data_IF_092202729964
#
_entry.id   IF_092202729964
#
_cell.length_a   1.000
_cell.length_b   1.000
_cell.length_c   1.000
_cell.angle_alpha   90.00
_cell.angle_beta   90.00
_cell.angle_gamma   90.00
#
_symmetry.space_group_name_H-M   'P 1'
#
loop_
_entity.id
_entity.type
_entity.pdbx_description
1 polymer ?
#
# COMPACT_ATOMS: atom_id res chain seq x y z
N UNK A 1 46.40 47.22 28.63
CA UNK A 1 45.73 46.28 29.75
C UNK A 1 45.02 46.50 30.58
N UNK A 2 43.69 45.75 30.43
CA UNK A 2 42.68 45.69 31.66
C UNK A 2 41.42 45.04 30.97
N UNK A 3 41.71 43.89 32.13
CA UNK A 3 40.98 43.27 33.47
C UNK A 3 39.63 43.25 32.97
N UNK A 4 39.81 41.84 33.57
CA UNK A 4 38.21 41.17 33.88
C UNK A 4 37.58 41.91 34.94
N UNK A 5 36.10 41.46 35.08
CA UNK A 5 35.42 40.97 36.14
C UNK A 5 34.11 41.91 36.37
N UNK A 6 33.07 40.89 35.55
CA UNK A 6 31.80 40.54 36.38
C UNK A 6 30.70 40.90 37.17
N UNK A 7 29.90 41.05 37.07
CA UNK A 7 28.54 40.97 38.21
C UNK A 7 27.04 40.81 37.32
N UNK A 8 26.53 40.12 37.49
CA UNK A 8 25.06 39.68 36.92
C UNK A 8 23.94 40.91 36.83
N UNK A 9 22.90 40.84 36.29
CA UNK A 9 21.37 41.33 36.04
C UNK A 9 20.87 40.15 35.26
N UNK A 10 20.61 39.18 35.66
CA UNK A 10 19.48 38.84 34.44
C UNK A 10 17.87 39.43 35.31
N UNK A 11 17.31 39.53 34.29
CA UNK A 11 15.73 38.76 34.18
C UNK A 11 15.48 38.59 32.82
N UNK A 12 14.96 37.16 32.53
CA UNK A 12 13.57 36.57 32.60
C UNK A 12 12.84 37.20 31.46
N UNK A 13 12.93 36.52 29.99
CA UNK A 13 11.55 35.76 29.47
C UNK A 13 12.65 34.82 28.11
N UNK A 14 11.53 33.43 28.63
CA UNK A 14 11.48 32.78 27.47
C UNK A 14 13.10 32.39 26.67
N UNK A 15 13.23 31.33 26.98
CA UNK A 15 13.50 30.21 26.39
C UNK A 15 12.02 29.25 25.65
N UNK A 16 12.07 29.82 24.20
CA UNK A 16 11.32 28.76 23.34
C UNK A 16 11.87 27.89 22.88
N UNK A 17 12.58 27.07 23.88
CA UNK A 17 12.76 25.64 23.39
C UNK A 17 11.29 24.41 23.57
N UNK A 18 11.19 24.51 22.18
CA UNK A 18 10.93 23.47 21.46
C UNK A 18 11.56 23.33 20.19
N UNK A 19 12.88 22.46 20.13
CA UNK A 19 12.92 22.30 19.14
C UNK A 19 13.00 20.79 18.96
N UNK A 20 12.08 19.85 17.83
CA UNK A 20 11.90 18.84 17.63
C UNK A 20 10.36 18.42 17.47
N UNK A 21 9.36 19.32 17.35
CA UNK A 21 8.13 18.82 16.22
C UNK A 21 9.03 19.11 14.93
N UNK A 22 10.05 18.06 14.54
CA UNK A 22 9.53 18.17 13.13
C UNK A 22 8.18 17.99 13.06
N UNK A 23 7.25 18.62 11.83
CA UNK A 23 5.83 17.82 11.61
C UNK A 23 6.60 16.53 10.81
N UNK A 24 5.99 15.09 11.37
CA UNK A 24 6.38 13.98 10.55
C UNK A 24 5.91 14.50 9.14
N UNK A 25 6.86 14.15 7.96
CA UNK A 25 5.97 14.52 6.74
C UNK A 25 4.55 13.98 6.95
N UNK A 26 3.52 14.39 6.64
CA UNK A 26 2.35 12.89 6.84
C UNK A 26 2.73 12.49 5.52
N UNK A 27 2.47 11.00 6.46
CA UNK A 27 3.22 10.23 4.86
C UNK A 27 2.33 9.99 3.70
N UNK A 28 2.65 10.87 2.80
CA UNK A 28 2.19 11.24 1.82
C UNK A 28 1.57 10.57 0.33
N UNK A 29 1.77 9.15 0.69
CA UNK A 29 1.76 8.21 -0.31
C UNK A 29 -0.22 8.01 -0.74
N UNK A 30 -1.10 8.06 0.21
CA UNK A 30 -2.66 8.38 -0.14
C UNK A 30 -3.43 9.75 0.49
N UNK A 31 -2.57 10.29 0.56
CA UNK A 31 -3.32 11.97 0.79
C UNK A 31 -4.06 12.33 -0.70
N UNK A 32 -5.97 12.37 -0.04
CA UNK A 32 -6.68 12.84 -1.36
C UNK A 32 -7.15 11.36 -2.13
N UNK A 33 -6.82 10.52 -1.53
CA UNK A 33 -7.35 9.22 -2.32
C UNK A 33 -8.83 8.99 -1.75
N UNK A 34 -9.40 8.74 -2.77
CA UNK A 34 -11.29 8.77 -2.00
C UNK A 34 -11.70 8.23 -1.05
N UNK A 35 -10.73 6.66 -0.78
CA UNK A 35 -10.79 5.88 0.09
C UNK A 35 -10.19 6.01 1.30
N UNK A 36 -9.06 7.05 1.64
CA UNK A 36 -8.60 7.05 2.66
C UNK A 36 -9.32 9.01 3.26
N UNK A 37 -9.58 9.24 2.49
CA UNK A 37 -9.59 11.08 2.85
C UNK A 37 -11.04 11.24 3.37
N UNK A 38 -12.13 10.97 3.36
CA UNK A 38 -13.81 11.39 2.86
C UNK A 38 -14.42 10.71 2.62
N UNK A 39 -14.48 9.14 2.52
CA UNK A 39 -15.90 8.15 2.01
C UNK A 39 -16.97 7.95 3.20
N UNK A 40 -17.89 8.06 2.68
CA UNK A 40 -19.19 7.32 3.43
C UNK A 40 -19.40 6.05 3.49
N UNK A 41 -18.31 5.46 2.99
CA UNK A 41 -18.37 3.73 3.19
C UNK A 41 -17.08 3.35 4.18
N UNK A 42 -18.04 2.35 5.10
CA UNK A 42 -17.64 1.64 6.33
C UNK A 42 -15.80 1.01 5.53
N UNK A 43 -14.71 1.14 6.70
CA UNK A 43 -13.56 0.93 6.56
C UNK A 43 -13.25 -0.91 6.01
N UNK A 44 -14.60 -1.70 6.42
CA UNK A 44 -14.11 -2.95 6.38
C UNK A 44 -14.74 -3.26 4.73
N UNK A 45 -14.78 -2.08 3.92
CA UNK A 45 -15.15 -2.58 2.92
C UNK A 45 -13.88 -2.92 2.17
N UNK A 46 -13.05 -2.66 2.22
CA UNK A 46 -11.19 -2.72 2.23
C UNK A 46 -10.91 -3.99 2.18
N UNK A 47 -11.42 -4.73 3.67
CA UNK A 47 -11.14 -5.89 3.98
C UNK A 47 -11.34 -7.39 3.31
N UNK A 48 -10.12 -7.99 3.37
CA UNK A 48 -10.08 -9.23 2.88
C UNK A 48 -11.32 -10.32 3.43
N UNK A 49 -11.84 -10.40 4.23
CA UNK A 49 -12.69 -11.47 4.86
C UNK A 49 -13.34 -10.47 6.02
N UNK A 50 -14.60 -10.00 5.96
CA UNK A 50 -15.52 -10.00 6.99
C UNK A 50 -16.28 -11.45 7.92
N UNK A 51 -15.84 -11.64 9.39
CA UNK A 51 -17.12 -12.81 9.51
C UNK A 51 -18.15 -12.86 9.78
N UNK A 52 -18.75 -14.12 9.00
CA UNK A 52 -20.52 -14.19 8.93
C UNK A 52 -20.29 -13.61 7.38
N UNK A 53 -19.52 -13.10 6.64
CA UNK A 53 -20.02 -12.51 5.00
C UNK A 53 -20.28 -13.60 4.41
N UNK A 54 -21.25 -14.00 3.16
CA UNK A 54 -21.12 -15.02 2.43
C UNK A 54 -20.36 -14.72 1.35
N UNK A 55 -20.41 -15.53 0.58
CA UNK A 55 -18.98 -15.48 -0.66
C UNK A 55 -19.66 -14.37 -1.92
N UNK A 56 -21.42 -14.37 -2.27
CA UNK A 56 -22.07 -13.17 -3.04
C UNK A 56 -21.75 -11.76 -2.49
N UNK A 57 -21.78 -11.78 -1.33
CA UNK A 57 -21.70 -10.99 -0.10
C UNK A 57 -20.23 -9.98 -0.53
N UNK A 58 -19.34 -10.67 -0.11
CA UNK A 58 -18.12 -10.19 -0.22
C UNK A 58 -17.46 -9.95 -1.80
N UNK A 59 -18.24 -10.82 -2.66
CA UNK A 59 -17.84 -10.14 -4.25
C UNK A 59 -18.21 -8.66 -4.42
N UNK A 60 -19.83 -8.46 -4.24
CA UNK A 60 -20.08 -7.37 -3.89
C UNK A 60 -19.54 -5.92 -3.27
N UNK A 61 -19.36 -6.51 -2.25
CA UNK A 61 -18.57 -5.29 -1.15
C UNK A 61 -16.77 -5.07 -2.25
N UNK A 62 -16.52 -6.22 -2.29
CA UNK A 62 -14.98 -6.37 -3.08
C UNK A 62 -15.04 -5.26 -4.57
N UNK A 63 -16.58 -5.64 -5.34
CA UNK A 63 -16.56 -5.01 -6.32
C UNK A 63 -17.07 -3.49 -6.28
N UNK A 64 -17.58 -3.08 -5.12
CA UNK A 64 -18.13 -1.58 -4.66
C UNK A 64 -16.18 -0.89 -4.38
N UNK A 65 -15.53 -1.89 -3.52
CA UNK A 65 -13.94 -0.91 -3.09
C UNK A 65 -13.44 -0.75 -4.53
N UNK A 66 -13.26 -1.71 -5.42
CA UNK A 66 -13.05 -1.47 -6.82
C UNK A 66 -13.42 -0.72 -7.56
N UNK A 67 -14.26 0.20 -7.11
CA UNK A 67 -15.23 0.83 -8.20
C UNK A 67 -14.68 2.40 -8.14
N UNK A 68 -14.37 2.17 -6.46
CA UNK A 68 -13.78 3.18 -5.76
C UNK A 68 -12.23 3.23 -6.43
N UNK A 69 -11.25 2.18 -6.48
CA UNK A 69 -10.59 2.25 -7.01
C UNK A 69 -10.04 2.41 -8.25
N UNK A 70 -11.13 2.42 -8.80
CA UNK A 70 -11.57 2.51 -10.35
C UNK A 70 -11.54 4.42 -10.54
N UNK A 71 -12.09 4.96 -10.21
CA UNK A 71 -11.44 6.17 -10.02
C UNK A 71 -10.55 7.13 -9.33
N UNK A 72 -9.78 6.34 -8.90
CA UNK A 72 -8.63 6.97 -7.82
C UNK A 72 -7.12 7.00 -9.03
N UNK A 73 -7.14 8.84 -9.00
CA UNK A 73 -5.90 9.09 -9.30
C UNK A 73 -4.67 8.49 -8.82
N UNK A 74 -4.53 7.92 -7.57
CA UNK A 74 -3.43 6.93 -6.97
C UNK A 74 -3.86 5.99 -7.05
N UNK A 75 -4.16 4.87 -8.05
CA UNK A 75 -4.51 3.56 -7.91
C UNK A 75 -3.23 3.01 -8.61
N UNK A 76 -2.29 3.18 -9.21
CA UNK A 76 -0.98 2.83 -9.65
C UNK A 76 0.16 2.56 -8.67
N UNK A 77 -0.09 3.91 -7.83
CA UNK A 77 1.12 4.12 -6.54
C UNK A 77 0.44 3.15 -5.64
N UNK A 78 -0.67 3.43 -5.04
CA UNK A 78 -1.51 2.12 -4.17
C UNK A 78 -1.29 0.47 -4.25
N UNK A 79 -1.27 0.24 -5.67
CA UNK A 79 -0.40 -0.78 -6.01
C UNK A 79 1.03 -1.21 -6.40
N UNK A 80 1.68 -0.16 -5.92
CA UNK A 80 3.19 -0.62 -6.04
C UNK A 80 3.62 -0.76 -4.58
N UNK A 81 2.94 0.38 -3.89
CA UNK A 81 3.16 0.07 -2.10
C UNK A 81 2.36 -1.33 -1.60
N UNK A 82 1.20 -1.74 -2.17
CA UNK A 82 0.72 -3.09 -1.40
C UNK A 82 2.34 -3.97 -2.19
N UNK A 83 2.90 -3.72 -3.21
CA UNK A 83 3.77 -4.75 -4.22
C UNK A 83 5.18 -5.12 -2.96
N UNK A 84 5.38 -3.85 -2.25
CA UNK A 84 6.44 -3.44 -1.14
C UNK A 84 6.13 -3.99 0.12
N UNK A 85 4.97 -4.07 0.23
CA UNK A 85 4.06 -4.80 2.10
C UNK A 85 4.58 -6.05 2.21
N UNK A 86 5.45 -6.79 3.17
CA UNK A 86 5.56 -7.99 3.17
C UNK A 86 4.31 -9.01 3.59
N UNK A 87 3.16 -8.46 3.97
CA UNK A 87 1.69 -9.16 4.21
C UNK A 87 0.48 -8.64 3.62
N UNK A 88 0.76 -7.94 2.34
CA UNK A 88 -0.72 -6.80 2.34
C UNK A 88 -2.02 -7.56 1.89
N UNK A 89 -2.60 -6.93 2.48
CA UNK A 89 -3.91 -7.85 2.47
C UNK A 89 -5.22 -6.96 2.39
N UNK A 90 -6.05 -7.31 1.69
CA UNK A 90 -7.67 -6.72 1.48
C UNK A 90 -7.73 -6.26 -0.18
N UNK A 91 -8.09 -4.71 -0.40
CA UNK A 91 -8.49 -4.53 -1.54
C UNK A 91 -7.06 -3.24 -1.83
N UNK A 92 -6.39 -3.61 -2.82
CA UNK A 92 -5.60 -2.02 -3.14
C UNK A 92 -5.63 -2.17 -4.65
N UNK A 93 -5.59 -0.85 -5.15
CA UNK A 93 -5.49 -0.62 -6.26
C UNK A 93 -6.77 -1.14 -7.62
N UNK A 94 -7.80 -1.69 -6.68
CA UNK A 94 -8.82 -2.11 -7.63
C UNK A 94 -8.15 -4.18 -7.82
N UNK A 95 -7.08 -4.64 -6.72
CA UNK A 95 -7.01 -6.05 -6.67
C UNK A 95 -6.87 -6.53 -5.28
N UNK A 96 -7.48 -7.64 -4.77
CA UNK A 96 -7.63 -8.00 -3.62
C UNK A 96 -6.34 -9.01 -3.79
N UNK A 97 -5.56 -8.71 -2.36
CA UNK A 97 -4.33 -9.42 -1.53
C UNK A 97 -4.12 -10.40 -0.49
N UNK A 98 -3.90 -11.30 -0.62
CA UNK A 98 -4.24 -13.00 -0.29
C UNK A 98 -2.33 -13.02 0.52
N UNK A 99 -2.77 -12.23 2.27
CA UNK A 99 -1.53 -12.04 2.90
C UNK A 99 -0.79 -13.29 3.02
N UNK A 100 -1.35 -13.99 2.53
CA UNK A 100 -1.00 -16.10 2.86
C UNK A 100 0.32 -16.06 1.82
N UNK A 101 0.07 -15.92 0.85
CA UNK A 101 1.05 -15.87 -0.59
C UNK A 101 1.63 -14.79 -1.59
N UNK A 102 0.85 -13.57 -0.99
CA UNK A 102 1.27 -12.80 -2.13
C UNK A 102 0.59 -12.49 -3.05
N UNK A 103 -0.53 -13.24 -3.62
CA UNK A 103 -1.00 -12.98 -4.62
C UNK A 103 -2.11 -12.15 -4.68
N UNK A 104 -2.02 -11.08 -5.72
CA UNK A 104 -3.24 -10.21 -6.00
C UNK A 104 -3.97 -10.67 -7.23
N UNK A 105 -5.25 -10.74 -6.96
CA UNK A 105 -6.65 -10.78 -8.13
C UNK A 105 -7.27 -9.67 -8.64
N UNK A 106 -6.91 -9.24 -9.80
CA UNK A 106 -7.72 -8.30 -10.11
C UNK A 106 -9.69 -8.64 -9.71
N UNK A 107 -10.26 -7.57 -9.31
CA UNK A 107 -11.32 -7.73 -8.92
C UNK A 107 -12.38 -6.76 -10.13
N UNK A 108 -13.27 -8.32 -10.41
CA UNK A 108 -14.12 -7.76 -11.61
C UNK A 108 -15.24 -6.62 -11.32
N UNK A 109 -15.44 -5.54 -11.77
CA UNK A 109 -16.50 -4.61 -11.89
C UNK A 109 -17.57 -5.37 -11.99
N UNK A 110 -17.54 -6.50 -14.00
CA UNK A 110 -18.83 -6.97 -14.03
C UNK A 110 -19.10 -8.30 -13.71
N UNK A 111 -19.89 -9.21 -13.69
CA UNK A 111 -20.19 -10.62 -13.28
C UNK A 111 -18.78 -11.66 -14.44
N UNK A 112 -19.27 -10.93 -15.65
CA UNK A 112 -18.28 -11.79 -16.62
C UNK A 112 -16.79 -11.16 -17.31
N UNK A 113 -16.59 -10.61 -16.65
CA UNK A 113 -14.50 -10.56 -16.40
C UNK A 113 -14.33 -11.25 -16.42
N UNK A 114 -12.80 -11.33 -16.97
CA UNK A 114 -11.94 -12.20 -17.10
C UNK A 114 -11.03 -12.21 -15.96
N UNK A 115 -10.71 -13.06 -15.18
CA UNK A 115 -10.14 -13.33 -14.01
C UNK A 115 -8.17 -13.08 -14.49
N UNK A 116 -7.64 -12.19 -13.92
CA UNK A 116 -6.08 -11.82 -14.07
C UNK A 116 -5.96 -11.67 -12.63
N UNK A 117 -4.91 -12.34 -12.34
CA UNK A 117 -4.36 -12.49 -11.12
C UNK A 117 -2.48 -11.85 -11.15
N UNK A 118 -2.02 -11.32 -10.62
CA UNK A 118 -0.84 -10.36 -10.42
C UNK A 118 0.07 -11.26 -9.83
N UNK A 119 1.05 -11.36 -9.49
CA UNK A 119 1.97 -11.35 -8.80
C UNK A 119 3.29 -10.62 -8.52
N UNK A 120 2.51 -10.04 -7.41
CA UNK A 120 3.46 -8.69 -7.06
C UNK A 120 4.91 -9.75 -6.65
N UNK A 121 6.56 -9.39 -7.31
CA UNK A 121 7.40 -9.64 -6.80
C UNK A 121 8.01 -9.72 -5.53
N UNK A 122 7.30 -9.80 -4.47
CA UNK A 122 7.50 -9.96 -3.08
C UNK A 122 9.45 -10.97 -3.21
N UNK A 123 10.71 -10.68 -2.69
CA UNK A 123 11.41 -11.08 -1.93
C UNK A 123 10.81 -12.47 -0.94
N UNK A 124 10.87 -13.42 -1.69
CA UNK A 124 9.98 -14.34 -1.14
C UNK A 124 10.83 -15.20 -0.24
N UNK A 125 11.14 -14.73 1.35
CA UNK A 125 11.81 -14.93 2.21
C UNK A 125 10.76 -16.34 2.64
N UNK A 126 10.28 -17.06 1.90
CA UNK A 126 9.87 -18.10 2.03
C UNK A 126 11.32 -19.34 1.82
N UNK A 127 11.64 -19.41 2.55
CA UNK A 127 12.64 -20.83 2.61
C UNK A 127 12.00 -22.03 1.34
N UNK A 128 11.59 -21.85 0.53
CA UNK A 128 10.94 -22.92 -0.31
C UNK A 128 12.92 -23.56 -0.69
N UNK A 129 13.58 -24.64 -0.41
CA UNK A 129 14.10 -24.86 -0.77
C UNK A 129 14.33 -25.25 -2.47
N UNK A 130 15.02 -24.79 -2.95
CA UNK A 130 15.64 -24.62 -3.89
C UNK A 130 15.47 -26.30 -4.71
N UNK A 131 14.76 -27.11 -5.28
CA UNK A 131 14.99 -27.76 -6.39
C UNK A 131 15.07 -27.32 -7.58
N UNK A 132 15.98 -28.06 -8.67
CA UNK A 132 16.40 -27.50 -9.78
C UNK A 132 15.60 -27.58 -10.86
N UNK A 133 14.66 -26.94 -11.10
CA UNK A 133 13.96 -26.88 -12.32
C UNK A 133 14.51 -26.62 -13.73
N UNK A 134 14.77 -27.50 -14.27
CA UNK A 134 15.97 -26.86 -15.69
C UNK A 134 15.27 -26.00 -16.60
N UNK A 135 15.75 -25.14 -16.73
CA UNK A 135 15.86 -24.43 -18.06
C UNK A 135 14.80 -24.67 -18.96
N UNK A 136 13.77 -23.39 -18.42
CA UNK A 136 12.66 -23.14 -20.21
C UNK A 136 13.03 -21.82 -20.59
N UNK A 137 13.77 -22.29 -21.71
CA UNK A 137 14.20 -20.25 -22.57
C UNK A 137 12.94 -19.89 -22.81
N UNK A 138 12.42 -18.68 -22.62
CA UNK A 138 11.77 -18.40 -23.31
C UNK A 138 11.94 -16.69 -23.80
N UNK A 139 12.46 -16.80 -24.88
CA UNK A 139 13.26 -14.89 -25.33
C UNK A 139 11.58 -14.48 -26.29
N UNK A 140 11.39 -13.32 -25.19
CA UNK A 140 10.55 -12.83 -25.97
C UNK A 140 10.86 -11.19 -25.17
N UNK A 141 11.44 -10.60 -26.56
CA UNK A 141 11.19 -9.01 -26.57
C UNK A 141 9.97 -8.02 -26.12
N UNK A 142 10.05 -7.51 -24.98
CA UNK A 142 9.47 -5.99 -25.13
C UNK A 142 9.49 -5.35 -23.96
N UNK A 143 9.21 -3.89 -24.59
CA UNK A 143 10.03 -2.86 -23.66
C UNK A 143 9.77 -2.59 -22.20
N UNK A 144 10.08 -1.67 -21.29
CA UNK A 144 9.98 -1.96 -19.90
C UNK A 144 8.96 -0.84 -19.92
N UNK A 145 7.63 -1.05 -18.86
CA UNK A 145 6.54 -0.35 -17.82
C UNK A 145 6.53 -1.54 -17.40
N UNK A 146 5.99 -1.10 -15.74
CA UNK A 146 5.17 -1.93 -14.62
C UNK A 146 5.92 -3.20 -14.27
N UNK A 147 5.67 -3.24 -13.04
CA UNK A 147 6.45 -4.36 -12.45
C UNK A 147 6.01 -5.72 -11.95
N UNK A 148 4.90 -6.18 -12.81
CA UNK A 148 3.93 -6.92 -12.68
C UNK A 148 3.97 -7.93 -13.20
N UNK A 149 4.20 -9.47 -12.83
CA UNK A 149 4.44 -10.55 -13.48
C UNK A 149 2.87 -11.42 -13.28
N UNK A 150 2.51 -11.20 -14.63
CA UNK A 150 1.12 -12.59 -14.42
C UNK A 150 1.25 -13.77 -14.22
N UNK A 151 1.06 -14.31 -13.01
CA UNK A 151 0.73 -15.85 -12.50
C UNK A 151 -0.01 -15.96 -13.14
#
# INVERSE_FOLDING_TARGET
>A
MAMNRVCDLAPTRALSLVPGWTVLPSLPSFQGAPCSGNMLLPATTWDLHIPGESFSERHRRQAEAAAVCATCPLKRDCLAVACQEAAPSGVWGGYVFNPKNGSARKIPLTPRAENTTVCCRHTSNHLHESLPVAQRSFTSHRQPQENFITC
#
